data_IF_393880756497
#
_entry.id   IF_393880756497
#
_cell.length_a   1.000
_cell.length_b   1.000
_cell.length_c   1.000
_cell.angle_alpha   90.00
_cell.angle_beta   90.00
_cell.angle_gamma   90.00
#
_symmetry.space_group_name_H-M   'P 1'
#
loop_
_entity.id
_entity.type
_entity.pdbx_description
1 polymer ?
#
# COMPACT_ATOMS: atom_id res chain seq x y z
N UNK A 1 76.87 14.47 -16.93
CA UNK A 1 75.82 13.28 -16.82
C UNK A 1 75.32 13.10 -15.73
N UNK A 2 75.95 13.18 -14.74
CA UNK A 2 75.73 13.12 -13.12
C UNK A 2 74.79 14.29 -12.98
N UNK A 3 74.81 15.55 -13.56
CA UNK A 3 74.10 17.09 -12.71
C UNK A 3 72.80 16.56 -13.45
N UNK A 4 72.76 16.07 -15.10
CA UNK A 4 71.26 15.69 -15.69
C UNK A 4 70.56 14.75 -14.64
N UNK A 5 70.82 13.82 -14.27
CA UNK A 5 70.55 12.73 -13.54
C UNK A 5 70.23 12.36 -12.38
N UNK A 6 70.83 13.68 -11.32
CA UNK A 6 70.13 14.73 -10.12
C UNK A 6 69.31 14.90 -10.27
N UNK A 7 69.15 16.13 -11.66
CA UNK A 7 67.88 16.89 -11.75
C UNK A 7 66.38 16.36 -11.77
N UNK A 8 66.75 14.88 -12.55
CA UNK A 8 65.72 13.94 -13.01
C UNK A 8 65.09 13.68 -11.86
N UNK A 9 65.83 13.02 -10.60
CA UNK A 9 65.45 12.63 -9.65
C UNK A 9 64.78 13.61 -8.55
N UNK A 10 65.16 14.88 -8.68
CA UNK A 10 64.64 16.10 -8.10
C UNK A 10 63.58 15.94 -8.52
N UNK A 11 63.05 15.86 -10.05
CA UNK A 11 62.21 16.39 -10.89
C UNK A 11 61.18 15.22 -10.23
N UNK A 12 61.37 14.23 -10.41
CA UNK A 12 60.74 12.34 -9.81
C UNK A 12 59.95 12.98 -8.59
N UNK A 13 60.88 13.50 -7.72
CA UNK A 13 60.27 13.60 -5.77
C UNK A 13 59.50 14.39 -5.79
N UNK A 14 59.66 15.37 -6.85
CA UNK A 14 58.95 16.93 -6.64
C UNK A 14 57.38 16.85 -7.06
N UNK A 15 57.11 15.48 -8.23
CA UNK A 15 55.87 14.84 -8.60
C UNK A 15 55.17 13.82 -7.96
N UNK A 16 56.39 12.88 -7.34
CA UNK A 16 55.73 12.07 -6.10
C UNK A 16 55.34 13.29 -5.44
N UNK A 17 55.22 14.37 -4.22
CA UNK A 17 55.17 15.19 -3.18
C UNK A 17 53.96 15.82 -3.98
N UNK A 18 53.57 16.09 -5.12
CA UNK A 18 52.87 17.03 -5.71
C UNK A 18 51.37 16.24 -5.74
N UNK A 19 51.55 14.59 -6.56
CA UNK A 19 50.64 13.74 -6.93
C UNK A 19 49.96 13.24 -5.44
N UNK A 20 50.83 13.40 -4.18
CA UNK A 20 50.54 12.85 -2.48
C UNK A 20 49.52 13.85 -2.07
N UNK A 21 49.98 15.23 -1.84
CA UNK A 21 49.48 16.30 -1.55
C UNK A 21 47.97 16.48 -2.21
N UNK A 22 48.08 16.56 -3.66
CA UNK A 22 46.96 16.59 -4.00
C UNK A 22 46.15 15.16 -3.72
N UNK A 23 46.56 14.27 -4.15
CA UNK A 23 45.36 13.06 -3.09
C UNK A 23 44.84 13.30 -1.86
N UNK A 24 45.49 13.37 -1.14
CA UNK A 24 45.41 14.38 0.48
C UNK A 24 44.56 15.27 0.31
N UNK A 25 44.55 16.37 -0.54
CA UNK A 25 43.72 17.69 -0.67
C UNK A 25 42.36 17.39 -0.77
N UNK A 26 42.46 16.25 -2.18
CA UNK A 26 40.93 15.72 -2.51
C UNK A 26 40.18 15.36 -1.49
N UNK A 27 41.02 14.26 -0.91
CA UNK A 27 40.59 13.42 0.09
C UNK A 27 39.82 13.84 1.69
N UNK A 28 40.77 15.02 1.62
CA UNK A 28 40.42 15.84 2.75
C UNK A 28 39.25 16.37 2.33
N UNK A 29 38.80 16.89 1.23
CA UNK A 29 37.91 18.00 0.83
C UNK A 29 36.57 16.84 0.55
N UNK A 30 36.97 15.46 0.49
CA UNK A 30 35.34 14.48 0.58
C UNK A 30 35.13 14.23 1.85
N UNK A 31 36.17 13.90 2.63
CA UNK A 31 35.95 13.81 3.97
C UNK A 31 35.03 15.08 4.84
N UNK A 32 35.90 16.28 4.43
CA UNK A 32 35.12 17.42 4.97
C UNK A 32 33.51 17.66 4.73
N UNK A 33 33.38 17.19 3.05
CA UNK A 33 31.82 17.15 2.73
C UNK A 33 31.10 15.98 3.79
N UNK A 34 32.11 14.91 3.43
CA UNK A 34 30.94 14.06 4.41
C UNK A 34 30.49 14.10 6.14
N UNK A 35 31.38 15.08 6.45
CA UNK A 35 31.14 15.53 7.36
C UNK A 35 30.21 16.54 7.96
N UNK A 36 30.22 17.47 7.07
CA UNK A 36 28.82 18.12 6.58
C UNK A 36 27.83 17.32 6.38
N UNK A 37 27.49 16.54 5.23
CA UNK A 37 26.50 15.11 5.58
C UNK A 37 25.57 14.57 6.60
N UNK A 38 26.95 14.19 7.50
CA UNK A 38 26.51 13.68 8.77
C UNK A 38 25.94 14.09 9.83
N UNK A 39 26.35 15.63 9.83
CA UNK A 39 25.55 16.49 10.47
C UNK A 39 24.19 16.62 10.78
N UNK A 40 23.76 16.58 9.58
CA UNK A 40 22.70 16.74 8.70
C UNK A 40 21.50 15.08 9.04
N UNK A 41 22.51 14.19 8.32
CA UNK A 41 22.16 12.76 8.76
C UNK A 41 21.56 12.61 9.67
N UNK A 42 22.47 12.78 11.29
CA UNK A 42 22.36 12.58 12.86
C UNK A 42 21.13 13.40 13.05
N UNK A 43 21.16 14.86 12.78
CA UNK A 43 19.61 15.58 13.21
C UNK A 43 18.43 14.53 12.67
N UNK A 44 18.86 14.15 11.58
CA UNK A 44 17.35 13.41 10.81
C UNK A 44 17.12 12.42 11.94
N UNK A 45 18.22 11.52 12.10
CA UNK A 45 18.19 10.32 12.90
C UNK A 45 17.64 10.63 14.16
N UNK A 46 17.89 11.89 14.99
CA UNK A 46 17.35 12.58 16.19
C UNK A 46 15.99 12.78 16.18
N UNK A 47 15.55 13.64 14.89
CA UNK A 47 14.21 13.78 14.99
C UNK A 47 13.35 12.66 14.84
N UNK A 48 13.66 11.29 14.35
CA UNK A 48 13.12 10.02 13.87
C UNK A 48 12.79 9.60 15.26
N UNK A 49 13.70 9.46 16.05
CA UNK A 49 14.15 8.82 17.33
C UNK A 49 12.79 9.52 18.55
N UNK A 50 12.72 11.02 18.51
CA UNK A 50 11.91 11.91 19.07
C UNK A 50 10.46 11.86 18.43
N UNK A 51 9.91 11.71 17.10
CA UNK A 51 9.32 10.92 16.55
C UNK A 51 8.58 9.98 17.00
N UNK A 52 9.41 8.75 17.08
CA UNK A 52 8.84 7.98 17.73
C UNK A 52 8.53 7.69 19.38
N UNK A 53 9.69 8.29 19.89
CA UNK A 53 8.69 8.56 21.69
C UNK A 53 7.40 9.08 21.88
N UNK A 54 7.23 10.24 20.85
CA UNK A 54 6.41 10.91 21.03
C UNK A 54 4.99 10.60 20.91
N UNK A 55 5.52 9.63 19.73
CA UNK A 55 3.99 8.67 18.79
C UNK A 55 3.32 7.50 19.61
N UNK A 56 4.57 7.00 20.12
CA UNK A 56 4.65 5.56 20.49
C UNK A 56 3.34 5.34 21.91
N UNK A 57 3.25 6.05 23.09
CA UNK A 57 2.32 5.71 23.73
C UNK A 57 0.17 6.27 22.98
N UNK A 58 0.76 6.87 22.15
CA UNK A 58 -0.79 7.40 21.56
C UNK A 58 -0.85 6.55 20.51
N UNK A 59 0.20 5.86 19.51
CA UNK A 59 -0.74 4.74 18.42
C UNK A 59 -0.61 3.41 19.15
N UNK A 60 0.41 3.09 20.72
CA UNK A 60 -0.38 2.41 21.30
C UNK A 60 -1.68 1.86 21.84
N UNK A 61 -1.93 2.73 22.42
CA UNK A 61 -4.00 3.15 22.60
C UNK A 61 -4.47 3.27 21.67
N UNK A 62 -4.19 4.02 20.64
CA UNK A 62 -4.99 3.58 19.62
C UNK A 62 -5.09 2.53 18.76
N UNK A 63 -3.95 1.58 18.38
CA UNK A 63 -4.23 0.23 18.40
C UNK A 63 -4.86 -0.23 18.95
N UNK A 64 -5.11 -0.55 20.51
CA UNK A 64 -5.96 -1.25 21.23
C UNK A 64 -7.32 -0.96 21.04
N UNK A 65 -7.90 0.08 20.76
CA UNK A 65 -9.46 1.02 20.28
C UNK A 65 -9.68 0.09 19.04
N UNK A 66 -8.52 -0.76 18.67
CA UNK A 66 -9.04 -0.99 17.12
C UNK A 66 -8.77 -2.53 17.08
N UNK A 67 -8.80 -3.14 18.32
CA UNK A 67 -8.14 -4.76 18.37
C UNK A 67 -9.46 -5.43 18.13
N UNK A 68 -10.38 -5.23 18.63
CA UNK A 68 -11.72 -6.63 18.03
C UNK A 68 -12.38 -5.77 16.64
N UNK A 69 -11.88 -4.59 16.01
CA UNK A 69 -12.44 -3.93 14.94
C UNK A 69 -11.80 -4.52 13.65
N UNK A 70 -11.02 -4.93 13.44
CA UNK A 70 -9.95 -5.69 12.32
C UNK A 70 -9.67 -7.03 12.48
N UNK A 71 -9.08 -7.60 11.22
CA UNK A 71 -9.00 -9.06 11.27
C UNK A 71 -7.51 -9.01 12.33
N UNK A 72 -7.34 -10.33 12.94
CA UNK A 72 -6.55 -10.80 13.84
C UNK A 72 -5.21 -10.30 12.78
N UNK A 73 -5.13 -11.02 11.88
CA UNK A 73 -3.97 -11.34 11.83
C UNK A 73 -3.16 -9.56 10.78
N UNK A 74 -4.46 -9.13 10.44
CA UNK A 74 -3.90 -7.51 10.59
C UNK A 74 -3.32 -6.80 12.15
N UNK A 75 -4.16 -7.22 12.53
CA UNK A 75 -3.93 -6.43 14.09
C UNK A 75 -2.41 -6.77 14.73
N UNK A 76 -2.17 -8.31 14.39
CA UNK A 76 -0.52 -8.56 14.77
C UNK A 76 0.32 -7.95 14.07
N UNK A 77 0.20 -7.62 12.61
CA UNK A 77 0.97 -6.97 11.70
C UNK A 77 1.40 -5.51 12.09
N UNK A 78 0.29 -4.39 12.69
CA UNK A 78 0.34 -3.42 13.06
C UNK A 78 1.09 -3.18 14.74
N UNK A 79 0.44 -4.34 15.67
CA UNK A 79 1.42 -4.60 16.95
C UNK A 79 2.81 -5.27 16.71
N UNK A 80 3.12 -5.40 16.09
CA UNK A 80 4.95 -5.79 15.78
C UNK A 80 5.36 -4.93 15.33
N UNK A 81 4.72 -3.82 14.26
CA UNK A 81 5.59 -2.62 14.19
C UNK A 81 5.15 -1.42 15.43
N UNK A 82 4.69 -1.50 16.36
CA UNK A 82 5.19 -0.98 17.52
C UNK A 82 6.02 -1.71 18.31
N UNK A 83 5.78 -3.22 18.74
CA UNK A 83 6.33 -3.84 19.71
C UNK A 83 8.10 -3.53 19.03
N UNK A 84 8.30 -3.51 17.64
CA UNK A 84 9.73 -3.34 16.80
C UNK A 84 10.25 -2.04 17.16
N UNK A 85 9.27 -1.13 17.25
CA UNK A 85 9.77 0.58 17.35
C UNK A 85 10.44 0.48 18.86
N UNK A 86 9.33 0.21 19.83
CA UNK A 86 9.70 -0.36 21.12
C UNK A 86 10.84 -0.54 21.59
N UNK A 87 11.07 -1.83 21.47
CA UNK A 87 12.03 -2.76 21.82
C UNK A 87 13.41 -1.90 21.57
N UNK A 88 13.28 -1.67 20.10
CA UNK A 88 14.69 -1.25 19.63
C UNK A 88 14.72 0.73 20.33
N UNK A 89 14.05 1.17 20.61
CA UNK A 89 14.10 2.35 20.77
C UNK A 89 15.26 2.83 21.62
N UNK A 90 16.02 1.98 22.51
CA UNK A 90 16.91 2.37 23.41
C UNK A 90 18.27 1.89 22.94
N UNK A 91 18.02 1.14 21.86
CA UNK A 91 19.45 0.65 21.55
C UNK A 91 19.92 1.80 19.98
N UNK A 92 18.98 2.10 19.62
CA UNK A 92 18.93 3.25 18.09
C UNK A 92 19.21 4.37 18.99
N UNK A 93 18.98 5.27 20.59
CA UNK A 93 19.12 6.09 21.25
C UNK A 93 21.23 6.03 21.38
N UNK A 94 21.68 4.44 21.97
CA UNK A 94 22.46 4.60 22.13
C UNK A 94 23.78 4.84 21.14
N UNK A 95 23.05 3.81 19.74
CA UNK A 95 23.99 3.61 18.33
C UNK A 95 23.65 5.32 17.97
N UNK A 96 22.68 6.32 18.16
CA UNK A 96 23.17 7.68 17.39
C UNK A 96 23.84 8.24 18.67
N UNK A 97 23.52 8.36 19.85
CA UNK A 97 24.52 8.93 20.66
C UNK A 97 26.06 8.45 20.18
N UNK A 98 26.53 7.48 20.23
CA UNK A 98 28.20 6.80 19.70
C UNK A 98 28.26 7.81 18.74
N UNK A 99 27.48 7.51 17.61
CA UNK A 99 27.97 7.92 16.44
C UNK A 99 28.21 9.63 16.25
N UNK A 100 27.29 10.09 17.09
CA UNK A 100 27.06 11.61 17.46
C UNK A 100 28.32 12.36 18.23
N UNK A 101 28.76 11.40 19.15
CA UNK A 101 30.20 11.53 19.63
C UNK A 101 31.55 11.45 18.71
N UNK A 102 31.35 10.41 18.35
CA UNK A 102 32.49 10.00 16.98
C UNK A 102 32.66 11.06 15.95
N UNK A 103 31.53 11.90 15.97
CA UNK A 103 31.49 12.63 14.71
C UNK A 103 31.97 14.03 15.58
N UNK A 104 31.95 14.72 16.66
CA UNK A 104 32.37 15.55 17.16
C UNK A 104 33.79 15.66 17.77
N UNK A 105 34.30 14.33 18.48
CA UNK A 105 35.64 14.20 18.91
C UNK A 105 36.58 14.13 17.74
N UNK A 106 36.25 13.81 16.34
CA UNK A 106 37.34 13.25 15.54
C UNK A 106 37.18 14.05 14.66
N UNK A 107 36.04 15.04 14.14
CA UNK A 107 35.82 15.70 12.81
C UNK A 107 35.56 14.75 11.86
N UNK A 108 36.31 15.60 10.67
CA UNK A 108 36.14 15.01 9.40
C UNK A 108 37.18 13.98 9.35
N UNK A 109 37.84 13.39 9.71
CA UNK A 109 39.06 12.64 9.84
C UNK A 109 38.21 11.32 9.59
N UNK A 110 37.11 10.81 10.77
CA UNK A 110 36.62 9.84 10.93
C UNK A 110 34.46 10.01 10.21
N UNK A 111 34.68 10.76 9.44
CA UNK A 111 33.36 11.06 8.65
C UNK A 111 33.01 10.18 8.10
N UNK A 112 33.90 8.89 7.03
CA UNK A 112 33.27 7.70 6.35
C UNK A 112 32.75 7.11 7.54
N UNK A 113 33.71 6.70 8.76
CA UNK A 113 32.75 5.63 9.57
C UNK A 113 31.38 6.14 10.23
N UNK A 114 31.53 7.74 10.27
CA UNK A 114 30.16 8.33 10.66
C UNK A 114 28.58 7.85 9.94
N UNK A 115 29.63 8.07 8.45
CA UNK A 115 28.33 8.55 7.35
C UNK A 115 27.55 6.76 7.54
N UNK A 116 28.37 5.49 6.96
CA UNK A 116 28.21 4.31 7.28
C UNK A 116 27.87 4.01 8.37
N UNK A 117 27.41 4.21 9.46
CA UNK A 117 26.97 4.39 10.80
C UNK A 117 24.90 4.92 10.81
N UNK A 118 25.13 6.20 10.08
CA UNK A 118 24.56 6.64 10.24
C UNK A 118 23.49 6.90 9.35
N UNK A 119 24.12 6.30 7.93
CA UNK A 119 22.78 5.39 7.27
C UNK A 119 22.41 4.39 7.28
N UNK A 120 23.30 3.48 7.96
CA UNK A 120 22.36 2.20 8.58
C UNK A 120 21.29 2.63 9.72
N UNK A 121 21.64 3.45 10.52
CA UNK A 121 20.72 3.64 11.50
C UNK A 121 19.66 4.82 11.03
N UNK A 122 19.48 5.21 9.21
CA UNK A 122 18.10 6.14 9.23
C UNK A 122 17.62 5.23 8.24
N UNK A 123 18.20 3.70 7.85
CA UNK A 123 17.43 2.76 7.28
C UNK A 123 16.32 2.43 8.09
N UNK A 124 16.92 2.28 9.57
CA UNK A 124 15.39 1.26 10.35
C UNK A 124 15.12 2.53 11.33
N UNK A 125 15.51 3.57 11.22
CA UNK A 125 14.73 4.97 11.63
C UNK A 125 13.50 4.84 11.03
N UNK A 126 13.92 5.36 9.46
CA UNK A 126 12.64 5.81 8.46
C UNK A 126 11.49 4.64 9.18
N UNK A 127 11.24 3.33 8.50
CA UNK A 127 10.04 2.53 8.67
C UNK A 127 9.44 2.43 10.03
N UNK A 128 10.24 2.39 11.20
CA UNK A 128 10.23 2.84 12.62
C UNK A 128 9.80 3.90 13.10
N UNK A 129 9.50 4.66 12.33
CA UNK A 129 8.80 6.13 12.58
C UNK A 129 8.06 6.50 11.85
N UNK A 130 7.38 5.38 11.01
CA UNK A 130 6.07 5.60 10.45
C UNK A 130 4.77 4.69 10.84
N UNK A 131 5.01 4.05 11.70
CA UNK A 131 4.37 2.59 12.53
C UNK A 131 2.63 3.68 12.50
N UNK A 132 2.92 5.17 13.49
CA UNK A 132 1.74 5.55 13.96
C UNK A 132 0.42 6.17 12.69
N UNK A 133 1.19 6.30 11.18
CA UNK A 133 0.49 6.99 10.45
C UNK A 133 -0.21 5.59 9.62
N UNK A 134 0.91 4.52 10.32
CA UNK A 134 -0.03 3.20 9.38
C UNK A 134 -1.02 3.03 10.62
N UNK A 135 -1.27 2.90 11.70
CA UNK A 135 -2.10 2.42 12.36
C UNK A 135 -3.44 4.23 12.23
N UNK A 136 -3.34 4.71 11.95
CA UNK A 136 -4.35 5.86 11.57
C UNK A 136 -4.48 5.97 10.44
N UNK A 137 -4.38 5.59 9.34
CA UNK A 137 -4.22 5.08 8.02
C UNK A 137 -5.41 3.83 8.23
N UNK A 138 -5.08 3.38 9.07
CA UNK A 138 -6.35 1.65 9.56
C UNK A 138 -7.28 2.77 10.30
N UNK A 139 -7.49 3.69 11.31
CA UNK A 139 -8.57 3.64 11.40
C UNK A 139 -9.52 4.15 10.79
N UNK A 140 -8.84 5.26 9.60
CA UNK A 140 -9.20 6.02 8.60
C UNK A 140 -10.37 5.09 8.12
N UNK A 141 -9.60 3.88 7.45
CA UNK A 141 -9.96 2.91 6.35
C UNK A 141 -11.32 2.04 7.40
N UNK A 142 -11.23 1.95 9.28
CA UNK A 142 -12.30 1.23 9.40
C UNK A 142 -13.56 2.46 9.14
N UNK A 143 -13.95 3.44 9.63
CA UNK A 143 -14.35 4.55 9.84
C UNK A 143 -14.80 4.72 8.37
N UNK A 144 -14.32 4.49 7.55
CA UNK A 144 -14.58 4.96 5.97
C UNK A 144 -15.52 3.43 5.60
N UNK A 145 -14.82 2.54 5.75
CA UNK A 145 -15.89 0.92 6.09
C UNK A 145 -17.07 1.01 6.78
N UNK A 146 -17.19 1.54 8.05
CA UNK A 146 -17.98 1.22 8.86
C UNK A 146 -19.60 2.40 8.58
N UNK A 147 -19.09 3.56 7.22
CA UNK A 147 -19.91 4.44 7.19
C UNK A 147 -20.45 3.96 5.85
N UNK A 148 -19.67 3.63 5.04
CA UNK A 148 -19.78 2.65 3.65
C UNK A 148 -20.66 2.35 4.10
N UNK A 149 -20.29 1.00 4.60
CA UNK A 149 -21.78 0.08 4.80
C UNK A 149 -22.96 0.02 5.25
N UNK A 150 -23.11 1.15 6.07
CA UNK A 150 -24.01 1.85 7.23
C UNK A 150 -25.19 2.53 5.73
N UNK A 151 -24.13 2.98 4.66
CA UNK A 151 -24.78 3.47 4.13
C UNK A 151 -25.36 2.53 2.98
N UNK A 152 -24.95 1.64 2.40
CA UNK A 152 -24.75 0.10 1.18
C UNK A 152 -26.16 -0.66 2.03
N UNK A 153 -26.28 -1.00 3.23
CA UNK A 153 -27.09 -1.79 3.81
C UNK A 153 -28.65 -0.75 4.08
N UNK A 154 -28.48 0.90 3.68
CA UNK A 154 -29.61 1.51 3.76
C UNK A 154 -30.24 1.67 2.05
N UNK A 155 -29.34 1.89 1.61
CA UNK A 155 -29.53 1.35 -0.28
C UNK A 155 -30.02 -0.09 -0.93
N UNK A 156 -29.12 -0.70 -0.32
CA UNK A 156 -29.10 -2.15 -1.21
C UNK A 156 -30.49 -2.62 -1.36
N UNK A 157 -31.29 -2.69 -0.43
CA UNK A 157 -33.04 -2.96 -0.80
C UNK A 157 -33.65 -2.39 -1.94
N UNK A 158 -32.97 -0.78 -1.81
CA UNK A 158 -34.18 -0.32 -2.93
C UNK A 158 -33.31 -0.30 -4.21
N UNK A 159 -32.04 -0.66 -4.37
CA UNK A 159 -31.43 -1.16 -5.41
C UNK A 159 -31.86 -2.56 -6.03
N UNK A 160 -31.96 -3.42 -5.09
CA UNK A 160 -32.64 -4.58 -5.19
C UNK A 160 -34.03 -4.47 -5.86
N UNK A 161 -34.99 -3.98 -5.05
CA UNK A 161 -36.12 -3.45 -5.45
C UNK A 161 -36.29 -3.43 -6.95
N UNK A 162 -35.70 -2.39 -7.22
CA UNK A 162 -35.45 -1.50 -8.55
C UNK A 162 -34.97 -2.83 -9.95
N UNK A 163 -34.20 -3.19 -9.44
CA UNK A 163 -33.31 -4.54 -10.37
C UNK A 163 -34.73 -5.96 -10.09
N UNK A 164 -35.41 -5.75 -9.54
CA UNK A 164 -36.50 -7.07 -9.65
C UNK A 164 -37.39 -6.49 -10.09
N UNK A 165 -37.33 -5.07 -10.54
CA UNK A 165 -38.52 -4.36 -11.69
C UNK A 165 -38.48 -4.46 -12.74
N UNK A 166 -37.25 -4.19 -12.84
CA UNK A 166 -36.51 -4.20 -14.12
C UNK A 166 -36.37 -5.73 -14.53
N UNK A 167 -35.79 -7.07 -13.88
CA UNK A 167 -35.45 -8.51 -13.99
C UNK A 167 -37.13 -9.33 -14.50
N UNK A 168 -38.01 -8.43 -14.10
CA UNK A 168 -39.11 -9.16 -14.35
C UNK A 168 -39.92 -9.35 -15.55
N UNK A 169 -39.18 -8.58 -16.90
CA UNK A 169 -39.80 -8.70 -17.67
C UNK A 169 -39.47 -9.53 -18.68
N UNK A 170 -40.38 -10.24 -19.45
CA UNK A 170 -40.94 -11.73 -19.60
C UNK A 170 -39.40 -12.39 -20.73
N UNK A 171 -39.03 -11.76 -21.23
CA UNK A 171 -37.79 -11.75 -22.50
C UNK A 171 -36.34 -11.87 -21.16
N UNK A 172 -36.08 -11.77 -19.86
CA UNK A 172 -35.25 -11.96 -19.36
C UNK A 172 -35.21 -13.19 -19.14
N UNK A 173 -34.19 -13.55 -18.90
CA UNK A 173 -33.24 -15.01 -18.94
C UNK A 173 -33.45 -15.59 -17.30
N UNK A 174 -33.53 -16.98 -17.04
CA UNK A 174 -33.15 -17.18 -15.88
C UNK A 174 -31.81 -16.74 -15.51
N UNK A 175 -30.98 -16.74 -15.71
CA UNK A 175 -29.58 -16.83 -15.24
C UNK A 175 -29.19 -15.57 -15.23
N UNK A 176 -30.31 -14.07 -15.17
CA UNK A 176 -30.08 -13.03 -15.19
C UNK A 176 -30.87 -12.91 -13.64
N UNK A 177 -32.17 -13.38 -13.90
CA UNK A 177 -32.93 -13.79 -12.32
C UNK A 177 -32.37 -15.01 -11.50
N UNK A 178 -31.15 -15.33 -11.50
CA UNK A 178 -30.61 -16.16 -10.23
C UNK A 178 -29.05 -15.22 -9.88
N UNK A 179 -28.61 -14.09 -10.70
CA UNK A 179 -27.76 -13.28 -10.14
C UNK A 179 -28.62 -12.46 -9.61
N UNK A 180 -29.96 -12.04 -9.47
CA UNK A 180 -30.74 -11.38 -8.08
C UNK A 180 -30.43 -12.27 -7.15
N UNK A 181 -31.27 -13.41 -7.20
CA UNK A 181 -31.40 -14.42 -6.30
C UNK A 181 -30.26 -13.98 -5.06
N UNK A 182 -29.36 -14.77 -5.59
CA UNK A 182 -28.23 -14.36 -5.46
C UNK A 182 -27.37 -13.22 -4.76
N UNK A 183 -27.64 -12.51 -4.92
CA UNK A 183 -27.68 -11.02 -4.67
C UNK A 183 -28.63 -10.80 -3.15
N UNK A 184 -29.58 -11.68 -3.24
CA UNK A 184 -30.27 -11.00 -1.86
C UNK A 184 -29.93 -12.28 -1.07
N UNK A 185 -29.49 -13.37 -1.01
CA UNK A 185 -28.86 -14.50 -0.15
C UNK A 185 -27.45 -14.08 0.38
N UNK A 186 -26.56 -13.52 -0.28
CA UNK A 186 -25.55 -12.95 0.10
C UNK A 186 -25.95 -11.43 0.81
N UNK A 187 -26.99 -10.43 0.50
CA UNK A 187 -27.45 -9.68 1.39
C UNK A 187 -27.57 -10.13 2.43
N UNK A 188 -28.23 -11.06 3.18
CA UNK A 188 -29.00 -11.63 4.10
C UNK A 188 -27.62 -12.11 5.03
N UNK A 189 -26.84 -12.48 4.43
CA UNK A 189 -25.77 -13.21 5.19
C UNK A 189 -24.75 -11.92 5.50
N UNK A 190 -24.84 -10.50 4.78
CA UNK A 190 -24.00 -9.60 5.22
C UNK A 190 -24.67 -8.93 6.33
N UNK A 191 -26.11 -8.47 6.28
CA UNK A 191 -26.63 -8.12 7.75
C UNK A 191 -26.79 -9.19 8.38
N UNK A 192 -26.06 -10.32 8.61
CA UNK A 192 -26.37 -11.28 10.02
C UNK A 192 -24.37 -10.72 10.26
N UNK A 193 -23.73 -10.24 9.55
CA UNK A 193 -22.83 -10.21 9.38
C UNK A 193 -22.08 -9.04 10.66
N UNK A 194 -23.15 -8.07 10.14
CA UNK A 194 -23.51 -6.36 10.71
C UNK A 194 -23.72 -6.73 12.46
N UNK A 195 -24.35 -8.16 12.66
CA UNK A 195 -24.86 -8.29 14.39
C UNK A 195 -23.98 -8.92 14.86
N UNK A 196 -22.81 -9.78 14.12
CA UNK A 196 -21.86 -10.66 14.63
C UNK A 196 -20.70 -9.44 15.41
N UNK A 197 -20.52 -9.72 16.21
CA UNK A 197 -19.33 -9.11 17.12
C UNK A 197 -18.24 -9.33 16.46
N UNK A 198 -17.88 -10.53 15.65
CA UNK A 198 -16.53 -11.25 15.21
C UNK A 198 -16.48 -10.45 13.63
N UNK A 199 -17.34 -9.85 13.06
CA UNK A 199 -17.26 -9.40 11.93
C UNK A 199 -16.99 -8.12 12.44
N UNK A 200 -15.22 -7.67 11.34
CA UNK A 200 -14.65 -6.73 11.01
C UNK A 200 -15.45 -6.13 9.66
N UNK A 201 -15.74 -4.17 9.90
CA UNK A 201 -16.62 -3.54 9.07
C UNK A 201 -15.61 -3.03 7.80
N UNK A 202 -14.51 -3.99 7.46
CA UNK A 202 -13.77 -4.07 6.27
C UNK A 202 -14.47 -5.05 5.05
N UNK A 203 -14.49 -6.36 6.34
CA UNK A 203 -15.46 -7.29 5.80
C UNK A 203 -16.61 -6.69 5.59
N UNK A 204 -17.60 -6.90 6.46
CA UNK A 204 -18.61 -6.16 6.00
C UNK A 204 -19.07 -5.19 4.37
N UNK A 205 -18.20 -4.38 4.46
CA UNK A 205 -18.27 -3.38 3.61
C UNK A 205 -17.43 -4.26 2.25
N UNK A 206 -16.61 -4.88 2.18
CA UNK A 206 -15.98 -5.97 0.78
C UNK A 206 -17.50 -6.94 0.60
N UNK A 207 -18.33 -6.84 1.36
CA UNK A 207 -19.24 -8.16 1.04
C UNK A 207 -20.41 -7.47 0.47
N UNK A 208 -20.37 -5.77 1.06
CA UNK A 208 -21.58 -5.41 0.70
C UNK A 208 -21.37 -4.65 -0.93
N UNK A 209 -20.27 -4.32 -0.89
CA UNK A 209 -19.90 -3.91 -2.34
C UNK A 209 -19.92 -4.75 -3.52
N UNK A 210 -19.46 -6.42 -2.73
CA UNK A 210 -19.61 -7.53 -4.41
C UNK A 210 -21.22 -7.75 -4.24
N UNK A 211 -22.14 -7.67 -3.50
CA UNK A 211 -23.64 -7.19 -4.19
C UNK A 211 -23.86 -6.58 -4.78
N UNK A 212 -23.68 -4.92 -4.44
CA UNK A 212 -23.63 -4.29 -5.91
C UNK A 212 -23.23 -4.76 -7.28
N UNK A 213 -22.41 -4.99 -6.98
CA UNK A 213 -21.60 -5.69 -8.56
C UNK A 213 -22.60 -6.83 -8.85
N UNK A 214 -22.86 -7.98 -8.27
CA UNK A 214 -23.55 -8.95 -8.62
C UNK A 214 -24.80 -8.54 -9.26
N UNK A 215 -25.64 -6.92 -8.78
CA UNK A 215 -26.97 -6.67 -9.10
C UNK A 215 -26.29 -5.91 -10.27
N UNK A 216 -25.41 -5.57 -10.74
CA UNK A 216 -25.20 -4.43 -11.62
C UNK A 216 -25.17 -6.17 -12.96
N UNK A 217 -24.39 -6.81 -12.68
CA UNK A 217 -24.01 -7.92 -13.48
C UNK A 217 -25.38 -8.83 -14.38
N UNK A 218 -26.45 -8.74 -13.36
CA UNK A 218 -28.00 -9.42 -13.11
C UNK A 218 -28.47 -8.12 -14.42
N UNK A 219 -28.69 -7.30 -13.85
CA UNK A 219 -29.07 -5.65 -14.92
C UNK A 219 -28.42 -5.91 -16.07
N UNK A 220 -27.64 -5.88 -16.48
CA UNK A 220 -26.50 -6.20 -17.46
C UNK A 220 -27.26 -6.87 -18.20
N UNK A 221 -27.00 -8.37 -17.78
CA UNK A 221 -27.36 -9.51 -18.58
C UNK A 221 -28.85 -8.90 -18.47
N UNK A 222 -29.66 -9.06 -18.09
CA UNK A 222 -31.12 -8.59 -18.17
C UNK A 222 -31.48 -7.72 -19.15
N UNK A 223 -30.64 -6.23 -19.49
CA UNK A 223 -30.77 -5.69 -20.30
C UNK A 223 -30.61 -6.50 -21.87
N UNK A 224 -29.52 -6.93 -21.97
CA UNK A 224 -28.79 -8.21 -23.11
C UNK A 224 -29.59 -8.62 -23.64
N UNK A 225 -30.44 -9.51 -22.74
CA UNK A 225 -31.64 -10.60 -22.77
C UNK A 225 -32.84 -9.85 -23.84
N UNK A 226 -32.93 -8.79 -23.07
CA UNK A 226 -34.53 -7.69 -23.47
C UNK A 226 -33.81 -7.36 -25.18
N UNK A 227 -33.05 -6.94 -25.34
CA UNK A 227 -32.39 -6.31 -26.65
C UNK A 227 -32.43 -7.25 -27.59
N UNK A 228 -31.76 -8.38 -27.33
CA UNK A 228 -31.72 -9.68 -28.20
C UNK A 228 -33.05 -10.21 -28.70
N UNK A 229 -33.72 -10.15 -27.27
CA UNK A 229 -35.56 -10.80 -27.65
C UNK A 229 -35.79 -9.73 -29.11
N UNK A 230 -35.93 -8.65 -28.46
CA UNK A 230 -36.22 -7.38 -29.57
C UNK A 230 -35.52 -8.02 -31.01
N UNK A 231 -33.97 -7.19 -30.54
CA UNK A 231 -34.01 -8.08 -32.18
C UNK A 231 -34.41 -9.52 -33.29
N UNK A 232 -34.16 -10.49 -32.20
CA UNK A 232 -35.07 -11.27 -33.07
C UNK A 232 -36.15 -11.37 -33.42
N UNK A 233 -37.13 -10.43 -32.77
CA UNK A 233 -38.49 -9.98 -33.16
C UNK A 233 -38.40 -9.51 -34.24
N UNK A 234 -37.66 -8.40 -34.21
CA UNK A 234 -37.84 -7.50 -36.01
C UNK A 234 -37.07 -8.04 -36.47
N UNK A 235 -36.17 -9.50 -36.60
CA UNK A 235 -35.32 -9.93 -37.79
C UNK A 235 -37.02 -11.05 -38.35
N UNK A 236 -37.75 -11.65 -37.82
CA UNK A 236 -38.84 -12.32 -38.19
C UNK A 236 -38.52 -13.65 -38.29
N UNK A 237 -39.52 -14.75 -38.20
CA UNK A 237 -38.94 -15.96 -38.39
C UNK A 237 -38.21 -15.93 -40.19
N UNK A 238 -37.39 -16.31 -40.37
CA UNK A 238 -36.75 -16.76 -41.47
C UNK A 238 -37.56 -17.90 -42.50
N UNK A 239 -38.33 -17.06 -43.12
CA UNK A 239 -38.85 -17.58 -44.29
C UNK A 239 -37.91 -18.69 -45.13
N UNK A 240 -37.45 -19.53 -44.55
CA UNK A 240 -36.87 -20.59 -45.34
C UNK A 240 -37.84 -20.63 -46.90
N UNK A 241 -37.10 -20.73 -47.88
CA UNK A 241 -37.56 -20.84 -49.55
C UNK A 241 -38.72 -22.55 -48.79
N UNK A 242 -39.60 -22.77 -49.26
CA UNK A 242 -40.46 -23.54 -49.29
C UNK A 242 -39.81 -24.28 -50.79
N UNK A 243 -38.92 -25.30 -50.46
CA UNK A 243 -38.03 -25.99 -52.18
C UNK A 243 -39.12 -27.07 -52.25
N UNK A 244 -39.97 -26.36 -53.47
CA UNK A 244 -41.29 -27.11 -54.17
C UNK A 244 -40.47 -28.67 -54.41
N UNK A 245 -40.80 -29.48 -54.20
CA UNK A 245 -40.26 -31.02 -54.34
C UNK A 245 -41.21 -31.09 -55.42
N UNK A 246 -40.89 -30.77 -56.45
CA UNK A 246 -41.46 -30.71 -58.39
C UNK A 246 -40.51 -32.29 -58.49
N UNK A 247 -41.38 -33.42 -58.18
CA UNK A 247 -40.63 -34.80 -58.39
C UNK A 247 -40.70 -34.34 -60.61
N UNK A 248 -39.68 -35.16 -60.59
CA UNK A 248 -39.37 -35.29 -62.13
C UNK A 248 -40.11 -36.67 -62.13
N UNK A 249 -41.37 -36.86 -63.19
CA UNK A 249 -41.51 -38.27 -63.73
C UNK A 249 -40.38 -38.36 -64.49
N UNK A 250 -39.56 -39.19 -65.20
CA UNK A 250 -39.26 -39.91 -65.97
C UNK A 250 -38.53 -41.18 -65.34
#
# INVERSE_FOLDING_TARGET
MITLVVVILILILLFVLYFLVKKYMTEKSRLESLHMENDDSLKICQALIERIEKTLPTATKRLETIRDRIPKDQFLSLKNLVNTADKNLSNRKVSLAAATTVHLESGWKTAELVYYSTKVLLELLRPESQFSEVIDRKITELREAENGSQKLLTELPKIMESANKELQHPDVSKEAKDYLEKAKVEFEKAKFMVRDIKSSWLTIFASLSAITTIISTAREKGALDVNNAELAKAVGPLNLPQTNSSSPEI
#
